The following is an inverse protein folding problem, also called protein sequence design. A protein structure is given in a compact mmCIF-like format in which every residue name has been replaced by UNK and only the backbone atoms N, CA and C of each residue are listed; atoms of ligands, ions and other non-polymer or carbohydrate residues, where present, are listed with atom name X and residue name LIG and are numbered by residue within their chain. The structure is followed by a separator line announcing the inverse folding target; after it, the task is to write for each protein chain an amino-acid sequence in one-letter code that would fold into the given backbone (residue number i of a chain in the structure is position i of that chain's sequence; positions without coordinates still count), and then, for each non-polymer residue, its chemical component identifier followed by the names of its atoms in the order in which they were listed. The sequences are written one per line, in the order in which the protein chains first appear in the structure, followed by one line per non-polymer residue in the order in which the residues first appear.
data_IF_340441641609
#
_entry.id   IF_340441641609
#
_cell.length_a   1.000
_cell.length_b   1.000
_cell.length_c   1.000
_cell.angle_alpha   90.00
_cell.angle_beta   90.00
_cell.angle_gamma   90.00
#
_symmetry.space_group_name_H-M   'P 1'
#
loop_
_entity.id
_entity.type
_entity.pdbx_description
1 polymer ?
#
# COMPACT_ATOMS: atom_id res chain seq x y z
N UNK A 1 5.10 -51.71 14.77
CA UNK A 1 5.71 -50.93 14.50
C UNK A 1 4.60 -49.55 13.74
N UNK A 2 3.58 -49.72 14.26
CA UNK A 2 2.90 -48.77 13.57
C UNK A 2 2.23 -47.47 13.29
N UNK A 3 3.18 -47.21 11.74
CA UNK A 3 3.33 -45.52 11.85
C UNK A 3 1.85 -45.03 11.32
N UNK A 4 1.86 -44.04 12.39
CA UNK A 4 0.61 -43.30 12.14
C UNK A 4 -0.07 -42.93 10.58
N UNK A 5 -1.05 -43.16 9.88
CA UNK A 5 -1.22 -42.50 8.76
C UNK A 5 -0.60 -40.88 8.58
N UNK A 6 0.14 -40.45 7.62
CA UNK A 6 0.51 -39.25 7.82
C UNK A 6 -1.26 -38.30 7.13
N UNK A 7 -1.78 -37.54 7.54
CA UNK A 7 -3.13 -36.43 7.46
C UNK A 7 -2.16 -35.67 6.32
N UNK A 8 -2.87 -36.05 5.29
CA UNK A 8 -2.60 -35.33 3.87
C UNK A 8 -3.89 -34.10 4.22
N UNK A 9 -3.08 -33.18 4.80
CA UNK A 9 -3.50 -31.54 4.21
C UNK A 9 -4.25 -31.42 3.42
N UNK A 10 -5.88 -31.34 3.69
CA UNK A 10 -6.50 -31.82 2.16
C UNK A 10 -6.72 -29.83 1.95
N UNK A 11 -6.81 -29.27 0.66
CA UNK A 11 -6.14 -27.93 0.32
C UNK A 11 -7.76 -27.60 0.46
N UNK A 12 -8.13 -26.52 0.49
CA UNK A 12 -9.46 -26.13 1.27
C UNK A 12 -9.63 -25.13 0.20
N UNK A 13 -11.05 -24.74 -0.29
CA UNK A 13 -10.90 -23.86 -1.43
C UNK A 13 -11.43 -22.58 -0.76
N UNK A 14 -11.96 -22.37 0.43
CA UNK A 14 -12.23 -21.24 1.12
C UNK A 14 -11.08 -21.23 2.49
N UNK A 15 -10.82 -19.95 3.13
CA UNK A 15 -9.52 -19.50 3.63
C UNK A 15 -10.44 -20.11 5.39
N UNK A 16 -10.04 -21.13 5.91
CA UNK A 16 -10.42 -21.49 7.22
C UNK A 16 -9.14 -21.20 8.17
N UNK A 17 -7.98 -20.74 7.94
CA UNK A 17 -6.64 -21.30 8.92
C UNK A 17 -5.92 -22.32 7.80
N UNK A 18 -6.04 -22.92 7.03
CA UNK A 18 -5.08 -23.75 6.54
C UNK A 18 -4.51 -23.54 5.36
N UNK A 19 -4.21 -24.82 4.60
CA UNK A 19 -3.28 -24.76 3.12
C UNK A 19 -4.46 -24.24 2.24
N UNK A 20 -4.60 -23.14 1.86
CA UNK A 20 -6.05 -22.64 0.92
C UNK A 20 -5.58 -23.06 -0.94
N UNK A 21 -6.00 -23.37 -1.38
CA UNK A 21 -6.29 -23.15 -2.56
C UNK A 21 -6.13 -21.34 -3.12
N UNK A 22 -5.09 -21.37 -4.56
CA UNK A 22 -5.17 -19.89 -5.11
C UNK A 22 -5.69 -20.43 -6.27
N UNK A 23 -6.34 -19.04 -6.87
CA UNK A 23 -7.07 -19.10 -8.28
C UNK A 23 -6.01 -17.93 -8.48
N UNK A 24 -5.62 -18.19 -10.17
CA UNK A 24 -4.76 -17.31 -10.98
C UNK A 24 -5.38 -16.73 -11.69
N UNK A 25 -5.93 -15.02 -11.32
CA UNK A 25 -6.83 -14.47 -12.11
C UNK A 25 -5.90 -14.06 -13.62
N UNK A 26 -4.83 -13.04 -13.15
CA UNK A 26 -3.85 -13.08 -14.55
C UNK A 26 -2.23 -13.25 -14.49
N UNK A 27 -2.10 -14.39 -15.90
CA UNK A 27 -0.78 -15.13 -15.91
C UNK A 27 0.50 -13.74 -16.46
N UNK A 28 -0.04 -12.76 -16.81
CA UNK A 28 0.84 -12.01 -17.24
C UNK A 28 1.27 -10.51 -15.86
N UNK A 29 2.80 -10.52 -16.14
CA UNK A 29 2.77 -9.49 -14.58
C UNK A 29 2.12 -8.22 -15.08
N UNK A 30 1.28 -8.08 -13.51
CA UNK A 30 0.81 -6.54 -13.45
C UNK A 30 1.28 -5.64 -12.80
N UNK A 31 0.52 -4.32 -12.57
CA UNK A 31 1.38 -3.39 -12.16
C UNK A 31 0.27 -2.23 -11.61
N UNK A 32 0.46 -1.29 -10.21
CA UNK A 32 -0.62 -0.17 -9.94
C UNK A 32 -1.61 -1.46 -9.84
N UNK A 33 -1.79 -2.43 -9.01
CA UNK A 33 -3.07 -3.15 -8.60
C UNK A 33 -3.94 -2.62 -7.42
N UNK A 34 -5.31 -2.04 -8.09
CA UNK A 34 -5.87 -1.27 -6.87
C UNK A 34 -7.17 -1.75 -6.80
N UNK A 35 -8.40 -1.52 -6.07
CA UNK A 35 -9.86 -1.72 -5.79
C UNK A 35 -10.47 -0.54 -5.88
N UNK A 36 -11.09 -0.66 -6.96
CA UNK A 36 -12.02 0.35 -7.03
C UNK A 36 -13.46 0.10 -6.37
N UNK A 37 -13.36 0.97 -5.11
CA UNK A 37 -14.20 0.13 -4.05
C UNK A 37 -15.85 0.69 -4.80
N UNK A 38 -16.09 1.66 -5.41
CA UNK A 38 -17.09 1.99 -5.64
C UNK A 38 -18.03 0.97 -6.76
N UNK A 39 -16.73 0.50 -7.83
CA UNK A 39 -17.44 -0.64 -8.65
C UNK A 39 -17.48 -1.76 -8.03
N UNK A 40 -17.03 -2.29 -6.73
CA UNK A 40 -15.96 -3.79 -6.53
C UNK A 40 -15.58 -4.35 -7.46
N UNK A 41 -14.69 -3.69 -7.86
CA UNK A 41 -13.86 -4.16 -9.21
C UNK A 41 -12.30 -4.31 -9.12
N UNK A 42 -11.86 -5.18 -9.57
CA UNK A 42 -9.79 -4.91 -9.35
C UNK A 42 -9.68 -4.19 -10.66
N UNK A 43 -8.80 -2.91 -10.49
CA UNK A 43 -7.98 -2.49 -11.84
C UNK A 43 -6.61 -2.48 -11.80
N UNK A 44 -6.22 -2.80 -13.22
CA UNK A 44 -4.27 -3.22 -13.11
C UNK A 44 -4.18 -2.38 -14.27
N UNK A 45 -2.26 -2.53 -14.47
CA UNK A 45 -2.10 -2.16 -15.60
C UNK A 45 -1.33 -3.69 -16.01
N UNK A 46 -1.76 -4.26 -16.90
CA UNK A 46 -0.64 -5.26 -17.78
C UNK A 46 0.31 -5.11 -17.86
N UNK A 47 1.80 -5.39 -17.79
CA UNK A 47 3.27 -5.21 -18.39
C UNK A 47 3.34 -5.59 -19.49
N UNK A 48 2.76 -6.54 -19.92
CA UNK A 48 2.97 -7.17 -21.24
C UNK A 48 2.21 -6.69 -22.18
N UNK A 49 1.61 -6.27 -22.61
CA UNK A 49 0.86 -5.50 -23.35
C UNK A 49 0.54 -3.68 -23.44
N UNK A 50 1.22 -3.21 -22.16
CA UNK A 50 0.85 -1.84 -21.86
C UNK A 50 -0.07 -1.18 -21.68
N UNK A 51 -1.06 -2.04 -21.09
CA UNK A 51 -2.88 -1.27 -21.54
C UNK A 51 -3.43 -2.00 -19.89
N UNK A 52 -4.31 -1.05 -19.37
CA UNK A 52 -4.99 -0.79 -18.56
C UNK A 52 -6.42 -1.97 -18.79
N UNK A 53 -6.49 -2.45 -17.35
CA UNK A 53 -7.86 -3.87 -17.38
C UNK A 53 -8.42 -3.55 -16.03
N UNK A 54 -9.74 -3.71 -16.35
CA UNK A 54 -10.59 -4.08 -14.84
C UNK A 54 -11.25 -5.19 -14.70
N UNK A 55 -10.71 -5.95 -13.35
CA UNK A 55 -11.74 -7.49 -13.58
C UNK A 55 -13.26 -6.89 -13.24
N UNK A 56 -14.14 -7.94 -13.70
CA UNK A 56 -15.31 -7.59 -13.68
C UNK A 56 -15.83 -8.60 -12.81
N UNK A 57 -17.10 -8.93 -12.42
CA UNK A 57 -17.73 -9.45 -11.60
C UNK A 57 -18.02 -10.95 -11.90
N UNK A 58 -17.79 -11.16 -12.88
CA UNK A 58 -17.37 -12.78 -13.73
C UNK A 58 -16.02 -13.14 -13.35
N UNK A 59 -14.98 -12.13 -12.69
CA UNK A 59 -13.59 -13.13 -12.59
C UNK A 59 -13.04 -12.62 -13.96
N UNK A 60 -13.16 -12.35 -14.93
CA UNK A 60 -12.79 -11.56 -16.69
C UNK A 60 -11.97 -10.35 -16.99
N UNK A 61 -11.30 -10.47 -17.72
CA UNK A 61 -10.56 -8.96 -17.23
C UNK A 61 -11.09 -8.03 -18.44
N UNK A 62 -11.87 -6.62 -18.66
CA UNK A 62 -12.19 -6.07 -19.56
C UNK A 62 -11.15 -4.69 -19.32
N UNK A 63 -11.02 -4.56 -20.47
CA UNK A 63 -9.97 -3.67 -20.97
C UNK A 63 -10.69 -2.04 -20.62
N UNK A 64 -9.71 -1.64 -19.92
CA UNK A 64 -10.67 0.24 -19.83
C UNK A 64 -10.18 0.88 -20.90
N UNK A 65 -8.97 1.19 -21.44
CA UNK A 65 -8.55 2.05 -22.93
C UNK A 65 -7.66 1.07 -23.73
N UNK A 66 -8.13 1.71 -24.99
CA UNK A 66 -6.96 1.05 -26.42
C UNK A 66 -5.88 1.90 -26.36
N UNK A 67 -5.40 2.63 -25.56
CA UNK A 67 -4.46 3.59 -25.58
C UNK A 67 -3.25 2.64 -25.07
N UNK A 68 -1.90 2.33 -25.42
CA UNK A 68 -0.83 1.90 -25.04
C UNK A 68 0.34 2.65 -24.29
N UNK A 69 0.35 2.07 -23.32
CA UNK A 69 1.54 3.04 -22.37
C UNK A 69 3.07 2.00 -22.00
N UNK A 70 3.82 1.55 -22.30
CA UNK A 70 5.29 1.02 -22.60
C UNK A 70 6.00 1.30 -21.26
N UNK A 71 6.89 0.79 -20.53
CA UNK A 71 7.97 0.72 -19.72
C UNK A 71 7.26 2.00 -18.37
N UNK A 72 6.32 2.05 -17.84
CA UNK A 72 5.60 2.54 -16.68
C UNK A 72 6.85 2.02 -15.56
N UNK A 73 6.65 2.87 -14.87
CA UNK A 73 7.50 2.56 -13.16
C UNK A 73 6.81 2.08 -12.31
N UNK A 74 5.78 3.20 -12.46
CA UNK A 74 4.92 3.31 -11.13
C UNK A 74 3.86 3.66 -11.45
N UNK A 75 2.61 3.36 -10.84
CA UNK A 75 1.09 3.87 -11.34
C UNK A 75 0.74 4.23 -9.66
N UNK A 76 -0.03 5.29 -10.31
CA UNK A 76 -1.12 6.05 -8.81
C UNK A 76 -2.52 6.22 -9.65
N UNK A 77 -3.49 5.83 -8.64
CA UNK A 77 -4.70 5.82 -9.13
C UNK A 77 -5.37 6.76 -8.29
N UNK A 78 -6.46 7.56 -9.05
CA UNK A 78 -7.47 8.37 -8.44
C UNK A 78 -8.50 7.20 -7.81
N UNK A 79 -8.70 7.91 -6.38
CA UNK A 79 -9.79 7.24 -5.66
C UNK A 79 -11.27 6.32 -6.43
N UNK A 80 -11.58 7.47 -7.71
CA UNK A 80 -12.36 6.83 -8.30
C UNK A 80 -12.54 6.24 -9.54
N UNK A 81 -10.68 5.75 -9.61
CA UNK A 81 -10.41 4.84 -10.96
C UNK A 81 -10.05 5.48 -12.06
N UNK A 82 -10.97 6.79 -12.44
CA UNK A 82 -11.21 7.76 -13.45
C UNK A 82 -9.53 8.11 -13.84
N UNK A 83 -8.74 7.94 -12.95
CA UNK A 83 -7.68 9.17 -13.43
C UNK A 83 -5.92 7.97 -13.00
N UNK A 84 -5.30 7.96 -14.01
CA UNK A 84 -4.22 7.34 -13.53
C UNK A 84 -3.35 8.08 -13.50
N UNK A 85 -1.54 8.31 -12.57
CA UNK A 85 -0.60 8.73 -13.06
C UNK A 85 0.74 7.76 -13.41
N UNK A 86 0.81 8.23 -13.96
CA UNK A 86 2.50 7.03 -14.49
C UNK A 86 3.87 7.67 -14.55
N UNK A 87 4.25 7.24 -13.93
CA UNK A 87 6.45 7.58 -14.01
C UNK A 87 6.79 6.74 -14.45
N UNK A 88 7.53 7.19 -15.68
CA UNK A 88 8.54 6.46 -16.43
C UNK A 88 9.90 6.60 -16.13
N UNK A 89 10.84 5.32 -16.28
CA UNK A 89 12.39 5.80 -16.37
C UNK A 89 13.03 6.80 -16.38
N UNK A 90 12.59 7.29 -17.10
CA UNK A 90 13.11 8.26 -17.67
C UNK A 90 12.93 10.12 -16.90
N UNK A 91 11.91 9.73 -16.14
CA UNK A 91 11.40 10.55 -15.41
C UNK A 91 10.22 11.40 -15.64
N UNK A 92 9.88 10.99 -17.17
CA UNK A 92 8.56 11.63 -17.75
C UNK A 92 7.44 10.79 -16.73
N UNK A 93 6.31 11.97 -16.86
CA UNK A 93 5.10 11.53 -15.83
C UNK A 93 3.84 12.04 -16.90
N UNK A 94 3.08 11.21 -16.53
CA UNK A 94 1.76 11.58 -17.89
C UNK A 94 0.37 11.05 -16.46
N UNK A 95 -0.30 12.28 -16.43
CA UNK A 95 -2.04 12.16 -15.98
C UNK A 95 -2.68 11.44 -17.59
N UNK A 96 -3.41 10.15 -17.17
CA UNK A 96 -4.26 9.67 -17.90
C UNK A 96 -5.77 9.78 -17.55
N UNK A 97 -6.64 10.09 -18.01
CA UNK A 97 -7.79 9.84 -17.18
C UNK A 97 -8.97 9.08 -18.08
N UNK A 98 -9.67 8.35 -17.87
CA UNK A 98 -10.27 6.84 -19.13
C UNK A 98 -11.12 7.66 -19.98
N UNK A 99 -12.03 8.37 -19.14
CA UNK A 99 -13.50 8.58 -19.41
C UNK A 99 -13.38 10.06 -20.36
N UNK A 100 -12.50 10.85 -20.70
CA UNK A 100 -12.01 11.92 -21.50
C UNK A 100 -11.15 11.93 -22.19
N UNK A 101 -10.38 10.23 -22.44
CA UNK A 101 -9.17 9.68 -23.18
C UNK A 101 -8.18 11.32 -23.30
N UNK A 102 -7.89 11.92 -22.45
CA UNK A 102 -6.99 12.86 -22.10
C UNK A 102 -5.65 12.25 -21.40
N UNK A 103 -4.49 13.03 -21.91
CA UNK A 103 -3.70 12.41 -21.28
C UNK A 103 -3.05 13.99 -21.09
N UNK A 104 -2.12 14.42 -20.02
CA UNK A 104 -1.64 15.57 -19.45
C UNK A 104 -0.39 15.11 -18.62
N UNK A 105 0.62 15.58 -19.94
CA UNK A 105 2.43 15.47 -19.23
C UNK A 105 2.37 16.35 -17.68
N UNK A 106 2.99 15.89 -16.70
CA UNK A 106 3.66 16.54 -15.82
C UNK A 106 4.65 17.01 -15.35
N UNK A 107 5.57 17.43 -14.87
CA UNK A 107 6.83 18.05 -14.82
C UNK A 107 8.24 16.96 -14.68
N UNK A 108 9.02 16.44 -15.04
CA UNK A 108 9.94 16.00 -14.92
C UNK A 108 10.70 15.44 -13.39
N UNK A 109 10.35 16.66 -12.59
CA UNK A 109 11.11 17.11 -11.10
C UNK A 109 10.19 16.56 -10.36
N UNK A 110 8.92 16.11 -10.50
CA UNK A 110 7.93 15.62 -9.74
C UNK A 110 7.96 13.99 -9.90
N UNK A 111 7.91 13.33 -8.17
CA UNK A 111 8.07 12.46 -7.84
C UNK A 111 7.78 12.08 -6.93
N UNK A 112 6.81 10.37 -6.87
CA UNK A 112 5.76 10.08 -5.65
C UNK A 112 4.38 10.76 -5.74
N UNK A 113 3.52 9.72 -6.49
CA UNK A 113 2.34 10.99 -5.97
C UNK A 113 0.98 10.44 -5.53
N UNK A 114 -0.13 10.83 -4.70
CA UNK A 114 -1.00 10.58 -4.06
C UNK A 114 -2.13 11.18 -4.57
N UNK A 115 -3.04 11.30 -4.79
CA UNK A 115 -4.60 11.42 -5.22
C UNK A 115 -5.22 12.04 -3.51
N UNK A 116 -5.80 13.56 -3.68
CA UNK A 116 -6.32 13.94 -2.92
C UNK A 116 -8.03 13.32 -3.23
N UNK A 117 -8.49 12.97 -1.63
CA UNK A 117 -10.22 12.54 -1.24
C UNK A 117 -11.20 12.64 -2.48
N UNK A 118 -10.62 13.89 -2.82
CA UNK A 118 -11.67 14.61 -3.95
C UNK A 118 -11.15 14.58 -5.60
N UNK A 119 -9.87 13.54 -5.46
CA UNK A 119 -9.66 13.26 -7.31
C UNK A 119 -9.47 14.33 -7.94
N UNK A 120 -8.83 15.35 -7.36
CA UNK A 120 -8.94 16.69 -8.35
C UNK A 120 -7.37 17.19 -8.11
N UNK A 121 -7.09 16.87 -7.04
CA UNK A 121 -5.66 17.25 -6.19
C UNK A 121 -4.52 16.58 -6.39
N UNK A 122 -3.02 16.49 -6.23
CA UNK A 122 -2.27 15.35 -6.07
C UNK A 122 -0.85 16.09 -5.57
N UNK A 123 -0.79 15.24 -4.39
CA UNK A 123 0.68 15.74 -3.59
C UNK A 123 1.69 14.67 -3.93
N UNK A 124 2.46 15.68 -4.13
CA UNK A 124 3.65 15.25 -5.02
C UNK A 124 5.45 15.59 -4.25
N UNK A 125 6.27 14.67 -4.70
CA UNK A 125 7.55 15.41 -3.90
C UNK A 125 8.27 16.46 -5.40
N UNK A 126 8.79 17.37 -5.24
CA UNK A 126 9.94 18.23 -6.46
C UNK A 126 11.53 17.66 -6.15
N UNK A 127 12.19 17.52 -6.89
CA UNK A 127 13.30 17.32 -6.95
C UNK A 127 14.51 18.48 -7.76
N UNK A 128 14.96 19.57 -7.38
CA UNK A 128 15.49 20.73 -7.96
C UNK A 128 17.38 20.35 -8.01
N UNK A 129 17.84 21.28 -8.60
CA UNK A 129 18.78 20.93 -8.79
C UNK A 129 19.66 21.47 -7.70
N UNK A 130 18.99 22.11 -6.46
CA UNK A 130 19.58 22.29 -4.74
C UNK A 130 18.79 22.08 -3.91
N UNK A 131 19.59 21.79 -2.87
CA UNK A 131 18.62 21.44 -1.92
C UNK A 131 17.20 22.08 -1.65
N UNK A 132 17.33 23.51 -1.25
CA UNK A 132 16.17 24.12 -1.41
C UNK A 132 15.39 24.16 -2.28
N UNK A 133 15.59 23.69 -3.33
CA UNK A 133 14.53 23.32 -4.33
C UNK A 133 13.92 22.40 -4.30
N UNK A 134 13.86 21.35 -3.54
CA UNK A 134 13.30 19.62 -2.87
C UNK A 134 12.06 20.29 -2.32
N UNK A 135 11.04 20.09 -2.93
CA UNK A 135 9.85 20.68 -2.21
C UNK A 135 8.90 19.46 -2.11
N UNK A 136 7.80 19.84 -0.74
CA UNK A 136 5.89 19.11 -1.21
C UNK A 136 5.64 20.23 -1.64
N UNK A 137 4.94 19.41 -2.47
CA UNK A 137 3.70 20.47 -3.63
C UNK A 137 2.37 20.11 -3.73
N UNK A 138 1.33 20.56 -3.04
CA UNK A 138 -0.03 20.14 -3.51
C UNK A 138 -0.19 20.77 -5.00
N UNK A 139 -0.87 19.97 -6.44
CA UNK A 139 -0.93 20.22 -7.40
C UNK A 139 -2.38 20.14 -8.01
N UNK A 140 -2.78 20.96 -8.72
CA UNK A 140 -4.60 20.90 -9.06
C UNK A 140 -4.26 19.94 -10.56
N UNK A 141 -4.64 18.84 -11.12
CA UNK A 141 -4.69 18.83 -12.51
C UNK A 141 -5.22 18.73 -13.32
N UNK A 142 -6.59 19.61 -13.16
CA UNK A 142 -7.54 19.97 -14.11
C UNK A 142 -6.53 21.83 -14.16
N UNK A 143 -6.07 22.46 -13.61
CA UNK A 143 -6.05 24.20 -13.28
C UNK A 143 -3.94 24.03 -13.84
N UNK A 144 -3.43 23.26 -13.50
CA UNK A 144 -2.23 23.48 -13.40
C UNK A 144 -1.38 23.94 -12.44
N UNK A 145 -2.07 24.36 -11.38
CA UNK A 145 -1.86 25.11 -10.32
C UNK A 145 -1.13 24.10 -9.63
N UNK A 146 0.14 24.51 -8.74
CA UNK A 146 0.55 24.28 -7.30
C UNK A 146 0.92 24.88 -6.61
N UNK A 147 1.06 24.78 -5.93
CA UNK A 147 0.97 25.06 -4.25
C UNK A 147 2.42 24.43 -3.12
N UNK A 148 3.24 25.10 -2.91
CA UNK A 148 3.92 24.63 -1.52
C UNK A 148 4.03 24.93 -0.37
N UNK A 149 4.09 23.34 -0.17
CA UNK A 149 3.46 22.87 1.56
C UNK A 149 4.74 22.98 2.44
N UNK A 150 5.83 22.00 1.83
CA UNK A 150 6.51 22.15 3.02
C UNK A 150 8.21 21.92 2.11
N UNK A 151 9.11 22.70 2.50
CA UNK A 151 10.59 22.43 2.45
C UNK A 151 11.18 21.47 2.64
N UNK A 152 11.55 20.25 1.85
CA UNK A 152 12.30 18.88 1.87
C UNK A 152 13.60 18.66 2.41
N UNK A 153 14.55 20.07 1.73
CA UNK A 153 15.82 20.18 1.85
C UNK A 153 16.18 18.99 1.76
N UNK A 154 17.02 18.26 2.58
CA UNK A 154 18.54 17.23 2.18
C UNK A 154 17.10 15.65 2.94
N UNK A 155 16.00 16.12 3.33
CA UNK A 155 15.35 14.95 4.44
C UNK A 155 14.25 14.69 3.78
N UNK A 156 14.13 14.81 2.06
CA UNK A 156 13.16 14.08 1.18
C UNK A 156 12.15 12.35 1.74
N UNK A 157 13.50 11.35 2.14
CA UNK A 157 13.20 10.27 2.41
C UNK A 157 12.75 10.41 4.06
N UNK A 158 12.73 11.39 4.67
CA UNK A 158 11.74 11.24 6.14
C UNK A 158 10.56 11.55 5.79
N UNK A 159 9.91 12.03 4.74
CA UNK A 159 9.19 12.27 3.63
C UNK A 159 7.99 11.32 3.14
N UNK A 160 6.74 10.57 4.37
CA UNK A 160 6.39 9.41 3.45
C UNK A 160 4.63 9.97 2.67
N UNK A 161 4.51 10.14 1.98
CA UNK A 161 3.00 11.13 1.27
C UNK A 161 2.25 10.09 1.46
N UNK A 162 1.21 10.70 2.15
CA UNK A 162 0.12 9.88 3.00
C UNK A 162 -1.42 10.94 2.60
N UNK A 163 -1.69 11.29 2.25
CA UNK A 163 -3.09 11.83 2.17
C UNK A 163 -4.14 11.44 3.28
N UNK A 164 -4.47 12.03 3.73
CA UNK A 164 -5.61 11.41 5.08
C UNK A 164 -7.01 11.33 4.35
N UNK A 165 -8.15 10.25 4.45
CA UNK A 165 -9.09 10.39 3.57
C UNK A 165 -10.06 11.78 4.66
N UNK A 166 -9.61 12.41 5.44
CA UNK A 166 -10.60 13.35 6.23
C UNK A 166 -10.11 14.83 5.84
N UNK A 167 -9.19 14.63 4.52
CA UNK A 167 -8.42 15.55 4.00
C UNK A 167 -7.50 16.99 4.31
N UNK A 168 -7.27 16.21 5.57
CA UNK A 168 -6.69 17.35 6.87
C UNK A 168 -4.96 16.99 6.68
N UNK A 169 -4.23 15.84 6.88
CA UNK A 169 -2.84 15.79 6.51
C UNK A 169 -2.68 14.85 5.27
N UNK A 170 -1.73 15.62 4.62
CA UNK A 170 -1.20 15.08 3.14
C UNK A 170 0.26 14.28 3.57
N UNK A 171 0.94 14.39 4.47
CA UNK A 171 2.28 13.66 4.55
C UNK A 171 2.71 12.94 6.19
N UNK A 172 3.40 12.12 5.90
CA UNK A 172 4.45 11.97 7.66
C UNK A 172 5.59 12.61 7.29
N UNK A 173 6.14 13.53 8.64
CA UNK A 173 7.82 13.56 8.31
C UNK A 173 8.12 13.00 9.80
N UNK A 174 9.60 12.17 9.32
CA UNK A 174 9.91 11.89 10.54
C UNK A 174 11.33 11.82 10.97
N UNK A 175 11.47 12.41 12.46
CA UNK A 175 13.10 12.67 13.02
C UNK A 175 13.58 11.18 13.78
N UNK A 176 14.87 10.71 13.81
CA UNK A 176 14.94 9.76 14.55
C UNK A 176 15.49 10.40 16.21
N UNK A 177 14.86 9.97 17.11
CA UNK A 177 15.32 10.69 18.36
C UNK A 177 16.68 10.05 19.37
N UNK A 178 16.27 8.47 19.10
CA UNK A 178 17.23 7.79 19.70
C UNK A 178 17.30 6.34 18.52
N UNK A 179 17.82 5.02 19.12
CA UNK A 179 18.26 4.03 18.35
C UNK A 179 17.01 3.14 17.97
N UNK A 180 16.15 3.23 18.97
CA UNK A 180 14.80 2.73 19.16
C UNK A 180 13.35 3.59 18.87
N UNK A 181 13.51 4.77 18.98
CA UNK A 181 12.53 6.15 19.01
C UNK A 181 12.26 6.78 17.70
N UNK A 182 11.57 7.18 16.79
CA UNK A 182 11.18 8.37 16.21
C UNK A 182 10.04 9.33 16.05
N UNK A 183 9.97 10.38 16.15
CA UNK A 183 9.04 10.80 16.51
C UNK A 183 8.24 11.19 14.57
N UNK A 184 7.14 11.12 14.55
CA UNK A 184 6.24 11.55 13.87
C UNK A 184 5.19 12.50 13.46
N UNK A 185 5.84 13.48 12.69
CA UNK A 185 5.25 14.95 12.46
C UNK A 185 4.08 14.99 11.36
N UNK A 186 2.81 15.48 11.49
CA UNK A 186 1.92 15.69 10.12
C UNK A 186 1.70 16.64 10.04
N UNK A 187 1.80 16.71 8.73
CA UNK A 187 1.98 17.86 7.83
C UNK A 187 0.68 17.89 6.89
N UNK A 188 0.44 18.76 7.80
CA UNK A 188 -1.34 19.49 6.75
C UNK A 188 -0.71 20.37 5.38
N UNK A 189 -2.48 20.98 5.25
CA UNK A 189 -2.38 21.72 3.46
C UNK A 189 -2.51 23.07 4.00
N UNK A 190 -2.08 23.25 5.28
CA UNK A 190 -2.55 25.13 5.44
C UNK A 190 -1.50 25.22 6.52
N UNK A 191 -0.28 24.57 6.78
CA UNK A 191 0.45 24.76 7.74
C UNK A 191 -0.17 24.51 9.54
N UNK A 192 -0.84 23.57 9.31
CA UNK A 192 -1.56 23.28 10.90
C UNK A 192 -0.60 22.69 11.70
N UNK A 193 -0.77 22.87 12.73
CA UNK A 193 0.26 22.48 13.57
C UNK A 193 -0.60 21.57 14.59
N UNK A 194 -0.54 20.17 14.02
CA UNK A 194 -0.61 19.22 14.47
C UNK A 194 0.49 18.82 15.46
N UNK A 195 -0.42 18.05 16.41
CA UNK A 195 0.41 16.89 17.65
C UNK A 195 1.28 16.01 17.19
N UNK A 196 3.05 15.95 17.14
CA UNK A 196 3.27 14.57 16.79
C UNK A 196 3.20 13.58 17.55
N UNK A 197 3.59 12.23 17.20
CA UNK A 197 3.74 11.24 18.12
C UNK A 197 4.90 10.49 18.26
N UNK A 198 5.10 9.67 19.27
CA UNK A 198 6.22 9.12 19.10
C UNK A 198 5.99 7.50 18.84
N UNK A 199 6.82 6.85 18.22
CA UNK A 199 7.01 5.52 17.83
C UNK A 199 7.96 4.55 18.56
N UNK A 200 7.75 3.63 18.65
CA UNK A 200 9.08 2.70 19.33
C UNK A 200 9.42 2.02 18.12
N UNK A 201 10.11 2.46 17.47
CA UNK A 201 11.21 1.95 16.72
C UNK A 201 11.51 2.97 15.53
N UNK A 202 12.12 2.40 13.71
CA UNK A 202 12.55 2.76 13.46
C UNK A 202 12.00 2.43 12.42
N UNK A 203 12.06 2.99 10.94
CA UNK A 203 11.44 2.74 10.05
C UNK A 203 9.93 2.84 9.72
N UNK A 204 9.58 4.08 10.04
CA UNK A 204 7.87 3.81 10.38
C UNK A 204 7.93 4.21 9.11
N UNK A 205 6.46 3.31 8.49
CA UNK A 205 5.69 3.45 6.99
C UNK A 205 4.20 3.28 7.72
N UNK A 206 3.46 4.59 7.31
CA UNK A 206 2.18 4.37 7.62
C UNK A 206 1.12 4.10 6.78
N UNK A 207 -0.25 3.77 7.03
CA UNK A 207 -1.49 3.93 6.25
C UNK A 207 -2.28 4.24 7.20
N UNK A 208 -3.30 5.57 6.76
CA UNK A 208 -4.18 5.64 7.43
C UNK A 208 -5.32 4.68 7.41
N UNK A 209 -6.33 4.55 8.53
CA UNK A 209 -7.80 3.96 7.79
C UNK A 209 -8.51 5.11 7.51
N UNK A 210 -9.78 3.80 7.15
CA UNK A 210 -10.95 4.63 5.91
C UNK A 210 -11.73 5.82 6.09
N UNK A 211 -11.38 6.24 7.63
CA UNK A 211 -11.67 7.59 8.43
C UNK A 211 -10.81 8.32 8.50
N UNK A 212 -9.57 7.98 8.57
CA UNK A 212 -8.52 9.05 8.58
C UNK A 212 -8.09 9.35 10.58
N UNK A 213 -9.03 8.55 11.14
CA UNK A 213 -8.49 8.93 12.44
C UNK A 213 -7.69 7.49 13.05
N UNK A 214 -7.08 6.79 12.55
CA UNK A 214 -6.18 5.74 12.97
C UNK A 214 -5.33 5.93 11.67
N UNK A 215 -4.06 5.35 12.24
CA UNK A 215 -2.90 5.05 11.73
C UNK A 215 -2.53 4.00 11.81
N UNK A 216 -2.33 2.65 11.20
CA UNK A 216 -1.94 1.88 10.86
C UNK A 216 -0.45 1.62 10.39
N UNK A 217 0.86 0.99 11.16
CA UNK A 217 2.19 1.75 10.84
C UNK A 217 2.91 -0.01 11.18
N UNK A 218 4.18 0.15 10.34
CA UNK A 218 5.06 -0.69 10.95
C UNK A 218 6.08 0.21 11.52
N UNK A 219 7.03 -0.19 12.49
CA UNK A 219 8.65 -0.19 12.82
C UNK A 219 9.17 -0.89 12.98
N UNK A 220 10.68 -1.39 13.02
CA UNK A 220 11.57 -2.50 14.26
C UNK A 220 12.32 -1.44 14.94
N UNK A 221 12.54 -2.29 15.67
CA UNK A 221 13.65 -1.70 17.24
C UNK A 221 14.70 -3.01 17.53
N UNK A 222 15.61 -2.68 18.45
CA UNK A 222 16.12 -3.47 18.99
C UNK A 222 15.50 -4.91 19.89
N UNK A 223 14.52 -4.37 20.51
CA UNK A 223 13.87 -5.38 21.11
C UNK A 223 13.07 -6.75 20.45
N UNK A 224 12.32 -6.45 19.31
CA UNK A 224 12.02 -7.06 18.19
C UNK A 224 13.43 -7.62 17.14
N UNK A 225 14.80 -7.88 17.58
CA UNK A 225 16.10 -8.27 16.73
C UNK A 225 16.12 -7.54 14.92
N UNK A 226 15.37 -6.43 15.01
CA UNK A 226 14.88 -5.41 13.80
C UNK A 226 14.05 -6.44 13.02
N UNK A 227 13.37 -6.84 13.35
CA UNK A 227 11.85 -7.56 12.60
C UNK A 227 10.95 -6.32 12.15
N UNK A 228 10.29 -6.49 11.69
CA UNK A 228 9.19 -5.18 11.05
C UNK A 228 7.97 -5.73 12.46
N UNK A 229 7.63 -5.03 12.63
CA UNK A 229 6.52 -5.35 14.01
C UNK A 229 5.58 -3.94 13.48
N UNK A 230 4.12 -4.62 13.65
CA UNK A 230 2.61 -3.40 13.37
C UNK A 230 1.76 -3.43 14.30
N UNK A 231 1.71 -2.26 13.84
CA UNK A 231 1.22 -1.45 15.07
C UNK A 231 -0.31 -0.36 14.56
N UNK A 232 -1.02 -0.41 15.44
CA UNK A 232 -2.29 0.79 15.60
C UNK A 232 -2.20 2.08 16.54
N UNK A 233 -2.10 3.28 15.89
CA UNK A 233 -2.26 4.22 16.79
C UNK A 233 -3.81 5.45 16.39
N UNK A 234 -4.22 5.95 17.30
CA UNK A 234 -5.14 7.34 16.79
C UNK A 234 -4.29 8.85 16.41
N UNK A 235 -4.92 9.47 15.57
CA UNK A 235 -3.92 10.33 14.89
C UNK A 235 -3.67 11.46 15.96
N UNK A 236 -4.17 11.50 17.29
CA UNK A 236 -3.79 12.24 18.23
C UNK A 236 -2.28 11.17 19.73
N UNK A 237 -2.32 10.31 19.24
CA UNK A 237 -1.44 9.49 19.79
C UNK A 237 -2.24 8.68 20.92
N UNK A 238 -3.03 9.25 21.58
CA UNK A 238 -3.72 8.99 22.84
C UNK A 238 -3.95 7.02 23.07
N UNK A 239 -4.12 6.12 21.80
CA UNK A 239 -4.50 5.23 21.32
C UNK A 239 -2.91 4.81 20.43
N UNK A 240 -2.59 3.73 21.34
CA UNK A 240 -1.53 2.99 20.70
C UNK A 240 -1.34 1.27 20.83
N UNK A 241 -1.09 0.40 20.16
CA UNK A 241 -1.26 -1.07 20.44
C UNK A 241 -0.57 -1.76 19.10
N UNK A 242 0.00 -2.76 19.76
CA UNK A 242 0.75 -3.94 18.75
C UNK A 242 0.14 -4.74 18.44
N UNK A 243 -0.14 -5.39 17.35
CA UNK A 243 -1.43 -6.12 16.49
C UNK A 243 -0.42 -7.28 16.76
N UNK A 244 0.62 -7.73 16.57
CA UNK A 244 1.24 -9.36 17.69
C UNK A 244 1.32 -10.02 16.28
N UNK A 245 1.64 -9.37 14.86
CA UNK A 245 1.85 -9.36 13.80
C UNK A 245 2.90 -9.43 13.68
N UNK A 246 4.69 -9.80 12.89
CA UNK A 246 5.32 -9.15 12.41
C UNK A 246 5.47 -8.91 10.82
N UNK A 247 5.14 -8.16 10.48
CA UNK A 247 4.63 -7.70 8.76
C UNK A 247 5.00 -6.05 8.65
N UNK A 248 5.38 -5.92 7.26
CA UNK A 248 4.97 -4.18 6.80
C UNK A 248 3.72 -3.84 6.81
N UNK A 249 3.08 -2.44 7.07
CA UNK A 249 2.31 -1.83 7.28
C UNK A 249 1.69 -1.95 5.38
N UNK A 250 2.92 -1.80 4.60
CA UNK A 250 2.21 -1.89 2.57
C UNK A 250 1.78 -3.27 2.69
N UNK A 251 1.90 -4.45 3.33
CA UNK A 251 1.76 -5.89 2.85
C UNK A 251 0.29 -5.93 3.72
N UNK A 252 -0.69 -4.60 3.82
CA UNK A 252 -1.92 -4.55 4.71
C UNK A 252 -2.64 -3.81 4.19
N UNK A 253 -3.92 -4.59 3.95
CA UNK A 253 -4.74 -3.43 3.69
C UNK A 253 -6.36 -3.30 4.65
N UNK A 254 -6.93 -2.07 5.13
CA UNK A 254 -8.05 -2.37 5.98
C UNK A 254 -9.45 -2.41 4.81
N UNK A 255 -10.07 -3.30 5.26
CA UNK A 255 -11.48 -3.82 5.07
C UNK A 255 -12.43 -2.56 5.13
N UNK A 256 -12.35 -2.56 6.82
CA UNK A 256 -12.68 -1.15 7.34
C UNK A 256 -12.35 -0.81 8.47
N UNK A 257 -12.40 0.40 9.23
CA UNK A 257 -11.95 0.90 10.60
C UNK A 257 -11.08 0.17 11.56
N UNK A 258 -11.74 -1.19 11.45
CA UNK A 258 -11.61 -2.10 12.72
C UNK A 258 -11.14 -3.19 12.41
N UNK A 259 -11.31 -3.86 10.83
CA UNK A 259 -10.84 -5.14 10.43
C UNK A 259 -9.43 -4.47 9.42
N UNK A 260 -8.50 -5.54 9.36
CA UNK A 260 -7.48 -5.18 8.57
C UNK A 260 -7.00 -6.61 7.83
N UNK A 261 -6.91 -7.11 6.63
CA UNK A 261 -5.83 -8.22 6.01
C UNK A 261 -4.58 -7.73 6.52
N UNK A 262 -3.87 -8.75 6.43
CA UNK A 262 -2.31 -8.28 6.28
C UNK A 262 -1.51 -10.33 5.71
N UNK A 263 -0.71 -9.61 4.73
CA UNK A 263 0.77 -10.28 4.36
C UNK A 263 1.41 -10.68 5.25
N UNK A 264 1.46 -12.03 5.89
CA UNK A 264 2.66 -12.09 7.03
C UNK A 264 3.55 -12.73 6.91
N UNK A 265 4.90 -12.63 6.69
CA UNK A 265 6.37 -13.45 6.17
C UNK A 265 5.95 -15.00 7.38
N UNK A 266 6.07 -16.08 6.73
CA UNK A 266 5.81 -16.74 7.81
C UNK A 266 7.30 -17.28 8.48
N UNK A 267 8.70 -16.65 8.06
CA UNK A 267 9.43 -16.61 8.72
C UNK A 267 10.58 -15.35 8.81
N UNK A 268 10.98 -14.54 9.39
CA UNK A 268 11.53 -13.45 9.58
C UNK A 268 13.04 -13.95 10.20
N UNK A 269 13.75 -13.58 9.36
CA UNK A 269 15.29 -13.31 10.20
C UNK A 269 15.93 -12.00 10.83
N UNK A 270 16.81 -11.64 11.62
CA UNK A 270 17.28 -10.45 12.30
C UNK A 270 17.61 -9.56 11.03
N UNK A 271 17.46 -8.64 11.16
CA UNK A 271 17.40 -7.15 10.35
C UNK A 271 16.54 -6.99 9.40
N UNK A 272 15.40 -8.10 9.26
CA UNK A 272 14.66 -8.11 7.65
C UNK A 272 13.79 -6.63 7.93
N UNK A 273 13.53 -6.55 9.00
CA UNK A 273 12.45 -4.50 9.34
C UNK A 273 13.06 -3.66 8.66
N UNK A 274 14.56 -3.86 7.81
CA UNK A 274 15.04 -2.47 7.65
C UNK A 274 14.65 -2.64 5.87
N UNK A 275 14.16 -3.69 5.47
CA UNK A 275 13.38 -3.83 3.98
C UNK A 275 12.79 -4.26 3.48
N UNK A 276 11.65 -4.47 3.43
CA UNK A 276 10.70 -5.36 2.71
C UNK A 276 11.58 -6.39 1.59
N UNK A 277 12.14 -5.62 0.70
CA UNK A 277 12.89 -6.75 0.01
C UNK A 277 13.96 -7.89 0.48
N UNK A 278 14.20 -7.76 2.00
CA UNK A 278 14.68 -8.75 2.65
C UNK A 278 14.49 -10.32 2.49
N UNK A 279 12.96 -9.63 2.65
CA UNK A 279 11.96 -11.26 2.16
C UNK A 279 11.79 -11.56 1.40
N UNK A 280 12.01 -11.15 0.08
CA UNK A 280 11.60 -11.41 -1.39
C UNK A 280 11.25 -12.88 -1.34
N UNK A 281 12.35 -13.94 -0.38
CA UNK A 281 12.37 -15.51 -0.56
C UNK A 281 11.18 -16.01 0.35
N UNK A 282 10.41 -15.30 1.31
CA UNK A 282 9.93 -15.96 2.19
C UNK A 282 8.19 -15.87 2.16
N UNK A 283 8.17 -17.12 1.79
CA UNK A 283 6.18 -16.92 1.93
C UNK A 283 4.92 -16.43 2.91
N UNK A 284 4.53 -15.85 2.27
CA UNK A 284 3.46 -14.94 3.32
C UNK A 284 2.55 -16.22 3.37
N UNK A 285 2.20 -16.23 4.97
CA UNK A 285 0.51 -16.17 5.20
C UNK A 285 -0.76 -15.13 5.00
N UNK A 286 -1.72 -15.40 5.04
CA UNK A 286 -2.51 -14.36 5.12
C UNK A 286 -3.48 -14.71 6.72
N UNK A 287 -3.60 -12.95 7.25
CA UNK A 287 -3.86 -12.81 8.75
C UNK A 287 -5.24 -11.89 8.96
N UNK A 288 -6.49 -12.05 9.12
CA UNK A 288 -7.47 -10.83 9.56
C UNK A 288 -6.97 -10.86 11.04
N UNK A 289 -7.33 -9.21 10.90
CA UNK A 289 -7.02 -8.67 12.29
C UNK A 289 -8.36 -8.03 12.45
N UNK A 290 -8.32 -7.98 14.11
CA UNK A 290 -9.80 -7.50 14.36
C UNK A 290 -9.51 -6.38 15.93
N UNK A 291 -9.07 -5.17 15.19
CA UNK A 291 -8.66 -4.15 16.34
C UNK A 291 -9.47 -3.89 16.88
N UNK A 292 -10.61 -4.52 17.68
CA UNK A 292 -11.51 -3.77 18.89
C UNK A 292 -11.31 -5.55 19.65
N UNK A 293 -11.48 -6.66 19.13
CA UNK A 293 -11.40 -7.40 19.80
C UNK A 293 -10.21 -8.15 20.21
N UNK A 294 -8.79 -7.32 19.68
CA UNK A 294 -7.61 -7.48 19.69
C UNK A 294 -7.35 -9.30 19.18
N UNK A 295 -7.75 -9.54 17.98
CA UNK A 295 -7.57 -10.87 17.70
C UNK A 295 -6.88 -10.52 16.30
N UNK A 296 -5.90 -11.21 16.12
CA UNK A 296 -5.26 -11.97 14.96
C UNK A 296 -4.95 -13.11 14.68
N UNK A 297 -5.38 -13.84 13.49
CA UNK A 297 -5.95 -14.65 13.22
C UNK A 297 -5.43 -15.11 11.89
N UNK A 298 -4.64 -16.35 12.23
CA UNK A 298 -4.32 -16.34 10.38
C UNK A 298 -5.27 -17.43 9.43
N UNK A 299 -5.78 -17.19 8.60
CA UNK A 299 -7.20 -17.13 7.62
C UNK A 299 -6.28 -18.22 6.35
N UNK A 300 -5.25 -18.07 6.40
CA UNK A 300 -4.95 -19.42 4.54
C UNK A 300 -3.50 -19.26 5.00
N UNK A 301 -2.90 -20.22 4.26
CA UNK A 301 -2.14 -20.23 4.12
C UNK A 301 -1.70 -20.22 2.45
N UNK A 302 -1.68 -19.75 1.27
CA UNK A 302 -1.63 -19.94 0.30
C UNK A 302 -0.63 -21.32 -0.43
N UNK A 303 -1.27 -22.29 -0.89
CA UNK A 303 -1.12 -23.58 -1.45
C UNK A 303 0.39 -23.75 -2.33
N UNK A 304 0.53 -22.72 -3.21
CA UNK A 304 1.56 -22.48 -3.78
C UNK A 304 2.65 -21.42 -2.87
N UNK A 305 3.82 -21.22 -2.92
CA UNK A 305 4.08 -19.75 -1.68
C UNK A 305 4.58 -18.85 -2.34
N UNK A 306 3.84 -17.34 -2.12
CA UNK A 306 3.17 -16.33 -2.34
C UNK A 306 4.17 -15.34 -1.82
N UNK A 307 4.91 -14.42 -2.11
CA UNK A 307 5.24 -12.98 -1.46
C UNK A 307 3.99 -11.90 -1.96
N UNK A 308 3.44 -12.36 -0.81
CA UNK A 308 2.26 -10.76 -0.85
C UNK A 308 3.21 -9.03 -0.98
N UNK A 309 2.36 -8.96 -1.90
CA UNK A 309 2.94 -7.03 -2.27
C UNK A 309 1.54 -6.63 -1.98
N UNK A 310 0.66 -6.52 -2.70
CA UNK A 310 -0.43 -5.37 -1.96
C UNK A 310 -1.94 -6.81 -2.00
N UNK A 311 -2.60 -5.87 -0.91
CA UNK A 311 -3.94 -7.00 -0.63
C UNK A 311 -5.16 -5.90 -0.86
N UNK A 312 -6.14 -6.45 -1.03
CA UNK A 312 -7.66 -6.17 -1.66
C UNK A 312 -8.54 -7.09 -1.35
N UNK A 313 -9.86 -6.39 -0.59
CA UNK A 313 -10.66 -7.64 -0.12
C UNK A 313 -11.94 -6.87 -0.67
N UNK A 314 -12.96 -7.40 -1.29
CA UNK A 314 -14.34 -7.31 -1.82
C UNK A 314 -15.41 -6.86 -0.75
N UNK A 315 -15.91 -5.52 -1.34
CA UNK A 315 -17.28 -5.01 0.02
C UNK A 315 -17.61 -6.03 0.31
N UNK A 316 -18.11 -7.03 -0.15
CA UNK A 316 -18.89 -8.32 0.75
C UNK A 316 -18.23 -9.12 1.76
N UNK A 317 -16.90 -8.94 2.03
CA UNK A 317 -15.79 -9.90 2.77
C UNK A 317 -15.92 -11.07 1.83
N UNK A 318 -16.18 -11.72 0.65
CA UNK A 318 -15.72 -12.93 -0.07
C UNK A 318 -14.83 -13.30 -0.84
N UNK A 319 -14.22 -12.54 -1.11
CA UNK A 319 -12.85 -12.85 -2.19
C UNK A 319 -11.63 -11.56 -1.49
N UNK A 320 -10.60 -12.50 -1.41
CA UNK A 320 -9.65 -11.82 -1.11
C UNK A 320 -8.35 -11.47 -1.98
N UNK A 321 -7.82 -10.36 -2.63
CA UNK A 321 -7.00 -10.72 -4.20
C UNK A 321 -6.04 -9.84 -3.73
N UNK A 322 -4.80 -10.55 -4.26
CA UNK A 322 -3.50 -10.36 -3.55
C UNK A 322 -2.23 -10.17 -5.18
N UNK A 323 -1.57 -9.25 -5.47
CA UNK A 323 -0.21 -9.05 -6.12
C UNK A 323 0.64 -10.04 -5.21
N UNK A 324 1.45 -11.03 -6.52
CA UNK A 324 2.67 -11.90 -6.09
C UNK A 324 3.97 -10.75 -6.38
N UNK A 325 4.72 -10.58 -5.29
CA UNK A 325 6.11 -9.28 -5.91
C UNK A 325 7.09 -10.26 -6.78
N UNK A 326 7.08 -11.59 -6.48
CA UNK A 326 8.10 -12.50 -6.80
C UNK A 326 7.88 -12.09 -8.46
N UNK A 327 6.48 -12.44 -8.83
CA UNK A 327 6.24 -12.86 -10.13
C UNK A 327 5.29 -12.09 -10.71
N UNK A 328 4.76 -10.84 -10.23
CA UNK A 328 4.18 -9.84 -10.48
C UNK A 328 2.61 -10.19 -10.99
N UNK A 329 2.05 -11.35 -10.53
CA UNK A 329 1.26 -11.91 -10.77
C UNK A 329 -0.27 -11.51 -9.91
N UNK A 330 -1.50 -11.41 -11.01
CA UNK A 330 -2.43 -11.37 -9.46
C UNK A 330 -3.34 -12.63 -9.39
N UNK A 331 -3.53 -12.68 -7.99
CA UNK A 331 -4.38 -14.46 -7.81
C UNK A 331 -5.82 -13.69 -6.79
N UNK A 332 -6.23 -14.50 -6.32
CA UNK A 332 -7.66 -14.65 -5.56
C UNK A 332 -7.69 -15.47 -4.63
N UNK A 333 -7.99 -15.59 -3.37
CA UNK A 333 -8.76 -16.71 -2.37
C UNK A 333 -10.25 -16.02 -2.11
N UNK A 334 -10.89 -17.34 -1.76
CA UNK A 334 -12.14 -17.34 -1.32
C UNK A 334 -12.24 -17.21 0.50
N UNK A 335 -12.91 -16.37 0.68
CA UNK A 335 -12.78 -16.06 2.58
C UNK A 335 -14.31 -16.38 2.83
#
# INVERSE_FOLDING_TARGET
TNKAPGRKSTEDDTADGGLTRTKKIVTDGVKGVEMDLDNNQVVYYNRHDGKFYKINKNGESVLLSEKTFFDVRNITWSLDKDTVIMEYPDGSNIAYNFEAEKQTTLPLSWEEFEFAPDNNKVITKTYGSRKNDNQLIIADLKTGQAKIIEGLGDKGDNFQIAWSPDNQVVAFFTETIDFDHQEVYFIGQHSENFKSIIVDGLGFQGKWSPKGDKILYSVYNSTSNYEPTLWITSKSGAYKKRLFVNTWAEKCTFYSDNIIYCGVPQQLGEMMGLSPNYALKVDDDIYRIDIDRNMSEKIATPETGHNIEKLMVDENEKTLYFSDRRTGRLYQIDL
#
